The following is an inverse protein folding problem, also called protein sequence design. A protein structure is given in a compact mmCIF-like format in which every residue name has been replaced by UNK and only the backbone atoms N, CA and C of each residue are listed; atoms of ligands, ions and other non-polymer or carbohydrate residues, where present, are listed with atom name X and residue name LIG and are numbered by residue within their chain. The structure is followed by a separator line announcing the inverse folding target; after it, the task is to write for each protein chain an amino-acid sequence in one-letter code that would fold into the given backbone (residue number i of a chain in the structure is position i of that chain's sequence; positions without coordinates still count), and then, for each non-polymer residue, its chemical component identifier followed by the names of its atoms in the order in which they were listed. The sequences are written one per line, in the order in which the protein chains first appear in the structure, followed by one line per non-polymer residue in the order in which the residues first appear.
data_IF_212421198322
#
_entry.id   IF_212421198322
#
_cell.length_a   1.000
_cell.length_b   1.000
_cell.length_c   1.000
_cell.angle_alpha   90.00
_cell.angle_beta   90.00
_cell.angle_gamma   90.00
#
_symmetry.space_group_name_H-M   'P 1'
#
loop_
_entity.id
_entity.type
_entity.pdbx_description
1 polymer ?
#
# COMPACT_ATOMS: atom_id res chain seq x y z
N UNK A 1 -12.84 -18.36 -14.28
CA UNK A 1 -11.76 -18.42 -13.00
C UNK A 1 -11.38 -19.65 -12.30
N UNK A 2 -9.99 -19.97 -12.34
CA UNK A 2 -9.68 -21.10 -11.75
C UNK A 2 -10.33 -20.90 -10.27
N UNK A 3 -9.84 -19.78 -9.34
CA UNK A 3 -10.18 -19.34 -8.27
C UNK A 3 -11.35 -18.71 -7.94
N UNK A 4 -12.14 -19.14 -6.80
CA UNK A 4 -13.32 -18.83 -6.24
C UNK A 4 -12.91 -17.60 -5.23
N UNK A 5 -13.74 -16.10 -5.74
CA UNK A 5 -13.67 -15.21 -5.04
C UNK A 5 -15.53 -14.80 -4.60
N UNK A 6 -16.46 -15.63 -5.01
CA UNK A 6 -17.52 -15.57 -4.66
C UNK A 6 -18.31 -16.26 -3.31
N UNK A 7 -17.53 -17.21 -3.22
CA UNK A 7 -18.06 -17.56 -2.01
C UNK A 7 -17.37 -16.72 -0.74
N UNK A 8 -18.44 -16.52 -0.01
CA UNK A 8 -18.85 -15.62 1.34
C UNK A 8 -17.31 -16.02 2.68
N UNK A 9 -16.40 -15.28 2.66
CA UNK A 9 -15.40 -15.95 4.16
C UNK A 9 -15.70 -15.70 5.05
N UNK A 10 -16.26 -16.16 6.11
CA UNK A 10 -16.56 -15.44 7.58
C UNK A 10 -15.23 -15.33 8.44
N UNK A 11 -14.57 -14.48 8.70
CA UNK A 11 -13.31 -13.40 9.02
C UNK A 11 -13.94 -12.91 10.64
N UNK A 12 -15.25 -12.90 11.13
CA UNK A 12 -15.76 -12.95 12.53
C UNK A 12 -15.30 -14.26 13.32
N UNK A 13 -14.72 -14.14 14.38
CA UNK A 13 -13.92 -15.00 15.38
C UNK A 13 -12.65 -15.24 14.82
N UNK A 14 -12.00 -14.52 14.10
CA UNK A 14 -10.67 -15.21 13.71
C UNK A 14 -9.70 -13.95 14.05
N UNK A 15 -9.64 -13.05 14.71
CA UNK A 15 -9.08 -11.94 15.37
C UNK A 15 -8.76 -11.16 14.63
N UNK A 16 -9.56 -11.18 12.99
CA UNK A 16 -9.90 -9.91 12.16
C UNK A 16 -10.12 -8.51 12.55
N UNK A 17 -8.90 -7.53 13.16
CA UNK A 17 -8.81 -6.10 12.80
C UNK A 17 -10.38 -5.68 12.05
N UNK A 18 -10.70 -5.67 10.96
CA UNK A 18 -11.65 -5.40 9.87
C UNK A 18 -12.72 -5.64 10.23
N UNK A 19 -13.15 -6.60 10.71
CA UNK A 19 -14.62 -6.98 11.25
C UNK A 19 -15.21 -7.45 12.33
N UNK A 20 -14.17 -7.22 13.63
CA UNK A 20 -14.29 -7.64 14.98
C UNK A 20 -14.12 -5.90 15.17
N UNK A 21 -13.44 -5.20 15.04
CA UNK A 21 -13.45 -3.82 15.98
C UNK A 21 -14.31 -2.59 15.94
N UNK A 22 -15.84 -3.13 15.09
CA UNK A 22 -17.57 -2.82 15.28
C UNK A 22 -18.79 -3.28 16.11
N UNK A 23 -18.62 -2.53 16.90
CA UNK A 23 -19.79 -2.68 17.60
C UNK A 23 -20.48 -1.79 16.99
N UNK A 24 -21.20 -2.27 15.73
CA UNK A 24 -22.28 -2.02 15.09
C UNK A 24 -23.61 -3.02 14.27
N UNK A 25 -24.56 -3.14 14.60
CA UNK A 25 -25.58 -3.95 13.91
C UNK A 25 -25.53 -4.27 12.67
N UNK A 26 -25.04 -5.62 11.73
CA UNK A 26 -25.10 -5.68 10.75
C UNK A 26 -23.65 -5.32 9.93
N UNK A 27 -22.66 -4.92 10.61
CA UNK A 27 -21.52 -3.75 10.33
C UNK A 27 -21.24 -4.66 8.68
N UNK A 28 -20.78 -3.85 7.92
CA UNK A 28 -20.17 -4.28 6.77
C UNK A 28 -18.59 -3.72 6.44
N UNK A 29 -17.95 -3.66 7.18
CA UNK A 29 -16.53 -2.81 7.17
C UNK A 29 -16.06 -2.99 6.08
N UNK A 30 -15.48 -1.83 5.17
CA UNK A 30 -15.09 -1.75 3.58
C UNK A 30 -13.76 -0.73 3.99
N UNK A 31 -13.34 -0.77 5.32
CA UNK A 31 -12.08 0.18 5.44
C UNK A 31 -10.53 -0.63 5.35
N UNK A 32 -10.38 -1.33 5.88
CA UNK A 32 -8.77 -1.80 6.38
C UNK A 32 -8.38 -2.60 4.45
N UNK A 33 -6.86 -2.41 4.32
CA UNK A 33 -6.47 -2.43 3.27
C UNK A 33 -6.20 -4.02 3.07
N UNK A 34 -6.77 -4.71 3.66
CA UNK A 34 -6.32 -6.19 3.18
C UNK A 34 -7.95 -7.05 2.54
N UNK A 35 -7.69 -8.58 1.70
CA UNK A 35 -8.67 -8.99 0.71
C UNK A 35 -9.84 -9.84 2.05
N UNK A 36 -10.64 -9.76 1.60
CA UNK A 36 -11.66 -10.89 2.10
C UNK A 36 -11.47 -12.09 1.33
N UNK A 37 -10.68 -12.81 0.26
CA UNK A 37 -10.62 -13.79 0.08
C UNK A 37 -9.95 -14.79 0.56
N UNK A 38 -9.50 -15.80 0.52
CA UNK A 38 -8.66 -17.09 1.08
C UNK A 38 -7.29 -16.42 0.04
N UNK A 39 -6.36 -16.74 0.63
CA UNK A 39 -4.86 -16.76 -0.15
C UNK A 39 -4.73 -17.93 -1.43
N UNK A 40 -3.91 -17.72 -2.14
CA UNK A 40 -3.59 -18.41 -2.90
C UNK A 40 -3.06 -20.00 -2.52
N UNK A 41 -3.91 -21.18 -3.09
CA UNK A 41 -4.00 -22.70 -2.48
C UNK A 41 -2.15 -23.05 -2.46
N UNK A 42 -1.25 -22.37 -3.24
CA UNK A 42 0.10 -22.70 -3.34
C UNK A 42 0.74 -22.53 -1.87
N UNK A 43 0.36 -20.90 -1.41
CA UNK A 43 0.56 -19.91 -0.23
C UNK A 43 0.07 -20.67 1.19
N UNK A 44 -0.86 -21.23 1.30
CA UNK A 44 -1.79 -22.42 2.37
C UNK A 44 -0.97 -23.46 2.42
N UNK A 45 -0.92 -24.37 1.07
CA UNK A 45 -0.08 -25.44 1.19
C UNK A 45 1.18 -25.18 1.88
N UNK A 46 2.13 -24.64 1.54
CA UNK A 46 3.31 -24.32 1.75
C UNK A 46 3.16 -24.10 3.29
N UNK A 47 2.41 -22.69 4.05
CA UNK A 47 1.82 -23.06 5.41
C UNK A 47 1.68 -24.16 6.48
N UNK A 48 0.74 -24.72 5.92
CA UNK A 48 0.29 -26.08 6.55
C UNK A 48 0.78 -27.10 6.28
N UNK A 49 1.73 -27.07 5.22
CA UNK A 49 2.60 -28.17 5.26
C UNK A 49 2.97 -29.44 6.36
N UNK A 50 2.37 -30.48 6.13
CA UNK A 50 2.25 -31.50 7.00
C UNK A 50 3.24 -32.23 7.28
N UNK A 51 4.66 -32.20 6.20
CA UNK A 51 5.67 -32.68 6.43
C UNK A 51 6.69 -31.77 7.38
N UNK A 52 6.46 -30.69 7.33
CA UNK A 52 7.07 -29.38 7.83
C UNK A 52 6.82 -29.54 9.56
N UNK A 53 7.86 -30.27 10.56
CA UNK A 53 7.97 -30.40 12.12
C UNK A 53 7.64 -28.79 12.33
N UNK A 54 6.37 -28.60 13.16
CA UNK A 54 6.15 -27.35 13.63
C UNK A 54 6.79 -27.23 14.93
N UNK A 55 8.10 -27.59 15.15
CA UNK A 55 9.26 -26.74 15.90
C UNK A 55 9.26 -25.14 15.72
N UNK A 56 8.72 -24.31 16.08
CA UNK A 56 8.56 -22.90 15.96
C UNK A 56 9.68 -21.91 16.49
N UNK A 57 10.83 -22.45 16.16
CA UNK A 57 12.24 -21.80 16.78
C UNK A 57 12.42 -20.68 15.61
N UNK A 58 13.82 -20.27 15.87
CA UNK A 58 14.06 -18.90 15.21
C UNK A 58 14.04 -19.94 13.53
N UNK A 59 13.91 -18.63 12.70
CA UNK A 59 14.25 -18.84 11.14
C UNK A 59 15.29 -18.07 10.67
N UNK A 60 15.75 -18.32 9.30
CA UNK A 60 16.90 -17.68 8.72
C UNK A 60 16.19 -17.28 7.29
N UNK A 61 16.85 -16.25 6.73
CA UNK A 61 16.55 -16.18 5.45
C UNK A 61 17.31 -16.64 4.26
N UNK A 62 17.16 -17.81 3.39
CA UNK A 62 17.95 -18.33 2.79
C UNK A 62 17.69 -17.41 1.24
N UNK A 63 18.88 -17.55 0.16
CA UNK A 63 19.26 -16.96 -0.61
C UNK A 63 18.29 -16.84 -2.05
N UNK A 64 17.06 -18.32 -1.54
CA UNK A 64 16.08 -18.04 -2.68
C UNK A 64 14.81 -17.23 -1.94
N UNK A 65 15.01 -16.84 -1.27
CA UNK A 65 14.06 -15.83 -0.32
C UNK A 65 14.33 -14.51 -1.66
N UNK A 66 15.70 -14.33 -1.47
CA UNK A 66 16.13 -12.94 -2.29
C UNK A 66 15.99 -13.11 -3.91
N UNK A 67 16.60 -14.00 -4.95
CA UNK A 67 16.27 -14.69 -5.88
C UNK A 67 14.97 -14.62 -6.66
N UNK A 68 13.43 -14.76 -4.98
CA UNK A 68 12.32 -14.84 -5.62
C UNK A 68 11.54 -13.28 -5.69
N UNK A 69 12.14 -12.95 -4.92
CA UNK A 69 12.14 -11.36 -4.89
C UNK A 69 12.31 -11.04 -6.25
N UNK A 70 13.99 -10.90 -6.71
CA UNK A 70 14.13 -10.16 -7.83
C UNK A 70 13.59 -10.75 -9.05
N UNK A 71 13.75 -11.88 -9.15
CA UNK A 71 13.04 -12.72 -10.39
C UNK A 71 11.94 -12.17 -10.53
N UNK A 72 10.53 -12.00 -9.36
CA UNK A 72 9.33 -11.27 -9.73
C UNK A 72 9.26 -9.81 -9.95
N UNK A 73 10.16 -9.28 -9.44
CA UNK A 73 10.35 -7.74 -10.06
C UNK A 73 11.01 -7.75 -11.74
N UNK A 74 11.81 -8.49 -11.99
CA UNK A 74 12.77 -8.13 -13.13
C UNK A 74 10.94 -9.05 -14.02
N UNK A 75 10.81 -9.92 -13.87
CA UNK A 75 9.66 -10.70 -14.70
C UNK A 75 8.70 -9.99 -15.10
N UNK A 76 7.94 -9.09 -13.64
CA UNK A 76 6.31 -8.31 -14.00
C UNK A 76 7.08 -6.90 -14.25
N UNK A 77 8.10 -6.30 -13.85
CA UNK A 77 8.20 -4.96 -13.69
C UNK A 77 9.61 -4.31 -14.56
N UNK A 78 10.50 -5.61 -14.64
CA UNK A 78 11.52 -5.12 -15.85
C UNK A 78 12.37 -4.10 -14.78
N UNK A 79 12.27 -4.67 -13.61
CA UNK A 79 13.19 -3.32 -13.07
C UNK A 79 14.55 -4.04 -12.40
N UNK A 80 15.56 -4.40 -13.62
CA UNK A 80 16.94 -5.05 -13.24
C UNK A 80 17.45 -5.19 -11.47
N UNK A 81 16.76 -5.83 -10.96
CA UNK A 81 17.45 -5.93 -9.90
C UNK A 81 18.21 -7.18 -9.57
N UNK A 82 19.03 -7.37 -8.82
CA UNK A 82 19.58 -8.68 -8.03
C UNK A 82 19.34 -8.62 -6.57
N UNK A 83 19.44 -10.08 -6.67
CA UNK A 83 19.37 -10.61 -4.93
C UNK A 83 20.00 -10.22 -4.03
N UNK A 84 21.36 -9.39 -4.69
CA UNK A 84 22.15 -8.90 -3.27
C UNK A 84 22.06 -7.01 -3.10
N UNK A 85 20.79 -6.85 -3.61
CA UNK A 85 20.36 -5.65 -3.64
C UNK A 85 18.92 -5.58 -2.47
N UNK A 86 18.84 -6.46 -1.90
CA UNK A 86 17.45 -6.92 -1.16
C UNK A 86 17.98 -7.06 0.23
N UNK A 87 16.90 -6.81 1.25
CA UNK A 87 17.04 -6.34 2.51
C UNK A 87 16.06 -6.37 3.22
N UNK A 88 15.75 -7.85 4.06
CA UNK A 88 14.55 -8.51 4.64
C UNK A 88 14.15 -7.46 5.57
N UNK A 89 12.90 -6.95 5.61
CA UNK A 89 12.38 -6.34 6.85
C UNK A 89 10.52 -7.08 7.06
N UNK A 90 10.09 -6.77 8.29
CA UNK A 90 9.20 -7.62 9.15
C UNK A 90 8.03 -6.92 8.49
N UNK A 91 7.99 -5.67 7.81
CA UNK A 91 7.10 -5.15 7.13
C UNK A 91 7.32 -3.88 6.81
N UNK A 92 6.57 -2.91 5.64
CA UNK A 92 7.08 -1.68 5.43
C UNK A 92 6.67 -0.66 5.80
N UNK A 93 6.02 -0.37 7.50
CA UNK A 93 5.78 0.31 7.94
C UNK A 93 7.22 0.24 9.12
N UNK A 94 7.65 -0.68 9.42
CA UNK A 94 8.68 -0.73 10.67
C UNK A 94 9.86 -0.49 9.42
N UNK A 95 10.25 -1.02 8.54
CA UNK A 95 11.32 -0.52 7.35
C UNK A 95 11.17 1.10 7.75
N UNK A 96 10.23 1.95 7.08
CA UNK A 96 9.95 3.25 7.09
C UNK A 96 10.64 3.96 8.07
N UNK A 97 10.14 3.17 8.95
CA UNK A 97 10.59 4.11 10.70
C UNK A 97 11.84 3.68 11.03
N UNK A 98 12.26 2.46 10.94
CA UNK A 98 14.02 1.80 10.75
C UNK A 98 14.50 3.20 9.77
N UNK A 99 14.41 3.60 8.55
CA UNK A 99 14.85 4.20 7.53
C UNK A 99 14.98 5.78 8.10
N UNK A 100 13.90 6.45 8.55
CA UNK A 100 13.76 7.42 9.09
C UNK A 100 14.99 7.42 10.36
N UNK A 101 14.65 6.36 10.90
CA UNK A 101 15.64 7.08 12.40
C UNK A 101 17.37 6.89 11.95
N UNK A 102 17.65 6.02 10.89
CA UNK A 102 19.40 5.64 10.67
C UNK A 102 19.16 6.67 9.23
N UNK A 103 18.81 6.82 8.52
CA UNK A 103 19.10 7.97 7.59
C UNK A 103 19.03 9.47 7.88
N UNK A 104 17.99 10.12 8.91
CA UNK A 104 17.91 11.61 9.12
C UNK A 104 18.48 11.66 10.83
N UNK A 105 17.86 12.78 11.46
CA UNK A 105 18.38 13.32 12.68
C UNK A 105 17.00 13.87 13.01
N UNK A 106 16.88 13.62 14.58
CA UNK A 106 15.57 14.13 15.14
C UNK A 106 15.61 15.70 14.40
N UNK A 107 13.98 16.23 14.84
CA UNK A 107 14.40 18.22 14.11
C UNK A 107 14.10 17.87 12.56
N UNK A 108 14.55 17.16 11.69
CA UNK A 108 14.81 17.04 10.28
C UNK A 108 13.05 16.84 9.69
N UNK A 109 13.10 17.52 8.75
CA UNK A 109 11.46 17.47 8.08
C UNK A 109 11.73 16.35 6.94
N UNK A 110 10.48 15.64 7.23
CA UNK A 110 10.45 14.63 6.19
C UNK A 110 9.49 14.71 5.25
N UNK A 111 9.36 15.07 3.79
CA UNK A 111 8.54 15.54 2.84
C UNK A 111 7.88 14.24 2.49
N UNK A 112 6.25 14.79 2.36
CA UNK A 112 5.13 13.55 1.82
C UNK A 112 4.06 14.11 1.07
N UNK A 113 3.33 13.65 0.24
CA UNK A 113 2.51 14.43 -0.37
C UNK A 113 0.88 13.77 -0.19
N UNK A 114 -0.03 14.78 0.33
CA UNK A 114 -1.01 14.64 1.02
C UNK A 114 -1.80 14.61 -0.31
N UNK A 115 -3.17 13.88 -0.15
CA UNK A 115 -4.11 13.21 0.04
C UNK A 115 -2.98 11.75 0.36
N UNK A 116 -2.84 11.36 1.87
CA UNK A 116 -1.21 10.01 2.10
C UNK A 116 -2.05 9.26 2.82
N UNK A 117 -1.80 8.07 3.34
CA UNK A 117 -1.45 6.78 4.19
C UNK A 117 -1.56 7.18 5.30
N UNK A 118 -2.00 7.40 6.60
CA UNK A 118 -1.89 8.11 7.61
C UNK A 118 -0.76 7.47 8.67
N UNK A 119 -0.23 5.87 8.18
CA UNK A 119 0.34 5.62 9.31
C UNK A 119 2.47 5.85 8.74
N UNK A 120 2.25 6.67 7.77
CA UNK A 120 3.57 7.42 7.59
C UNK A 120 3.70 8.50 8.25
N UNK A 121 2.75 9.45 8.67
CA UNK A 121 2.55 10.06 9.50
C UNK A 121 3.29 9.84 11.15
N UNK A 122 3.00 8.73 11.61
CA UNK A 122 3.22 8.40 12.47
C UNK A 122 4.55 7.44 12.60
N UNK A 123 5.18 7.60 11.61
CA UNK A 123 6.26 6.70 10.86
C UNK A 123 7.29 7.83 11.30
N UNK A 124 7.03 9.32 10.72
CA UNK A 124 7.82 10.45 11.62
C UNK A 124 7.37 11.09 12.33
N UNK A 125 6.63 11.77 13.09
CA UNK A 125 6.20 12.08 14.05
C UNK A 125 6.89 11.10 15.23
N UNK A 126 6.22 9.75 15.37
CA UNK A 126 6.90 9.27 16.82
C UNK A 126 8.82 9.18 16.71
N UNK A 127 9.13 9.30 16.00
CA UNK A 127 10.94 9.49 15.57
C UNK A 127 11.14 10.35 15.55
N UNK A 128 10.26 11.72 16.16
CA UNK A 128 10.97 12.85 16.14
C UNK A 128 11.07 13.63 15.26
N UNK A 129 10.75 13.33 14.33
CA UNK A 129 10.69 13.86 12.71
C UNK A 129 10.11 14.93 12.53
N UNK A 130 10.02 16.32 11.95
CA UNK A 130 9.06 16.99 11.97
C UNK A 130 8.36 16.39 10.07
N UNK A 131 6.96 16.43 10.46
CA UNK A 131 5.71 16.08 9.10
C UNK A 131 5.90 18.01 7.90
N UNK A 132 6.48 17.43 7.13
CA UNK A 132 6.04 18.62 5.89
C UNK A 132 5.31 17.93 5.16
N UNK A 133 4.56 18.97 3.91
CA UNK A 133 3.75 18.34 2.80
C UNK A 133 3.84 19.27 1.69
N UNK A 134 3.95 18.31 0.55
CA UNK A 134 3.53 19.28 -0.51
C UNK A 134 2.37 18.52 -0.95
N UNK A 135 1.41 19.00 -0.88
CA UNK A 135 -0.18 18.66 -1.06
C UNK A 135 -0.15 18.85 -2.46
N UNK A 136 -1.10 16.88 -2.89
CA UNK A 136 -1.12 17.12 -4.46
C UNK A 136 -2.06 17.86 -4.83
N UNK A 137 -2.32 18.48 -6.27
CA UNK A 137 -3.43 19.08 -6.41
C UNK A 137 -4.66 18.24 -7.04
N UNK A 138 -5.76 18.48 -6.17
CA UNK A 138 -7.30 17.78 -7.54
C UNK A 138 -8.03 19.12 -7.91
N UNK A 139 -8.11 18.24 -8.97
CA UNK A 139 -8.97 19.60 -10.15
C UNK A 139 -9.45 18.35 -10.96
N UNK A 140 -10.94 18.50 -11.35
CA UNK A 140 -11.76 17.69 -12.43
C UNK A 140 -11.43 16.12 -11.99
N UNK A 141 -11.54 15.90 -10.83
CA UNK A 141 -11.34 14.32 -10.50
C UNK A 141 -10.20 13.63 -10.46
N UNK A 142 -9.18 14.71 -10.71
CA UNK A 142 -7.70 14.40 -10.87
C UNK A 142 -6.47 14.77 -9.72
N UNK A 143 -5.43 14.00 -9.91
CA UNK A 143 -4.66 14.60 -8.72
C UNK A 143 -2.84 14.47 -9.53
N UNK A 144 -2.49 15.73 -9.36
CA UNK A 144 -1.27 16.11 -9.68
C UNK A 144 -0.28 16.18 -8.87
N UNK A 145 1.23 16.10 -9.09
CA UNK A 145 2.05 17.21 -8.08
C UNK A 145 2.03 18.64 -8.63
N UNK A 146 1.64 19.69 -7.55
CA UNK A 146 2.41 20.55 -7.37
C UNK A 146 4.46 21.09 -7.47
N UNK A 147 4.74 20.95 -8.80
CA UNK A 147 6.22 20.93 -9.06
C UNK A 147 6.98 22.10 -8.52
N UNK A 148 6.48 23.06 -8.38
CA UNK A 148 6.57 24.65 -7.64
C UNK A 148 6.80 24.28 -5.94
N UNK A 149 5.93 23.84 -5.37
CA UNK A 149 5.44 23.27 -3.90
C UNK A 149 6.70 22.24 -3.96
N UNK A 150 6.56 21.38 -4.19
CA UNK A 150 7.17 20.00 -3.88
C UNK A 150 8.97 20.67 -4.13
N UNK A 151 9.48 21.37 -5.12
CA UNK A 151 11.11 22.05 -5.41
C UNK A 151 11.25 22.27 -3.97
N UNK A 152 10.37 23.58 -3.88
CA UNK A 152 10.25 24.46 -2.63
C UNK A 152 10.53 23.76 -1.73
N UNK A 153 10.15 23.08 -1.19
CA UNK A 153 9.80 21.69 0.36
C UNK A 153 11.06 20.76 0.23
N UNK A 154 11.55 20.86 -0.84
CA UNK A 154 12.99 19.93 -1.24
C UNK A 154 14.05 20.83 -1.12
N UNK A 155 14.19 21.73 -1.23
CA UNK A 155 15.43 23.36 -1.12
C UNK A 155 14.94 23.46 0.55
N UNK A 156 14.70 23.66 1.01
CA UNK A 156 14.80 23.72 2.20
C UNK A 156 15.98 22.78 3.18
N UNK A 157 16.83 23.12 3.59
CA UNK A 157 17.92 22.37 3.85
C UNK A 157 17.76 21.78 5.35
N UNK A 158 16.23 21.96 5.71
CA UNK A 158 16.25 20.69 7.01
C UNK A 158 15.71 19.49 6.13
N UNK A 159 15.10 19.78 5.42
CA UNK A 159 14.72 18.26 4.13
C UNK A 159 15.42 17.60 3.81
N UNK A 160 15.43 16.31 4.70
CA UNK A 160 16.38 15.18 4.21
C UNK A 160 15.61 13.67 3.99
N UNK A 161 14.26 13.36 4.04
CA UNK A 161 14.11 12.78 3.64
C UNK A 161 12.86 12.82 3.08
N UNK A 162 12.00 12.30 1.62
CA UNK A 162 10.92 11.92 1.40
C UNK A 162 10.43 10.79 1.03
N UNK A 163 8.86 10.52 1.25
CA UNK A 163 8.14 9.18 1.60
C UNK A 163 7.36 9.57 0.05
N UNK A 164 7.56 8.57 -0.69
CA UNK A 164 6.59 8.69 -2.19
C UNK A 164 6.21 6.84 -1.99
N UNK A 165 4.37 7.23 -2.37
CA UNK A 165 3.56 6.05 -2.62
C UNK A 165 3.66 6.41 -4.21
N UNK A 166 3.60 4.64 -4.32
CA UNK A 166 3.70 4.28 -5.53
C UNK A 166 3.20 2.65 -5.53
N UNK A 167 2.13 2.55 -6.26
CA UNK A 167 1.25 3.75 -6.52
C UNK A 167 0.49 4.05 -5.29
N UNK A 168 -0.26 5.45 -5.50
CA UNK A 168 -0.29 6.01 -4.43
C UNK A 168 -1.83 5.93 -3.45
N UNK A 169 -1.78 5.60 -2.35
CA UNK A 169 -2.56 5.46 -1.48
C UNK A 169 -3.66 6.65 -0.75
N UNK A 170 -4.53 6.92 -0.67
CA UNK A 170 -5.89 6.36 -1.58
C UNK A 170 -6.35 6.36 -2.36
N UNK A 171 -5.28 7.39 -3.06
CA UNK A 171 -6.04 7.87 -4.50
C UNK A 171 -6.16 6.68 -5.85
N UNK A 172 -5.70 5.74 -5.54
CA UNK A 172 -5.19 4.71 -6.48
C UNK A 172 -3.96 4.63 -8.04
N UNK A 173 -3.17 6.42 -7.93
CA UNK A 173 -2.71 6.71 -8.78
C UNK A 173 -1.42 5.79 -9.23
N UNK A 174 -1.11 5.68 -10.04
CA UNK A 174 0.18 5.26 -10.82
C UNK A 174 0.85 6.38 -10.80
N UNK A 175 2.40 6.75 -10.23
CA UNK A 175 3.10 8.15 -10.98
C UNK A 175 3.97 7.14 -12.07
N UNK A 176 3.62 8.22 -13.49
CA UNK A 176 4.32 7.67 -14.42
C UNK A 176 6.13 7.96 -14.30
N UNK A 177 6.66 7.34 -15.48
CA UNK A 177 8.00 7.27 -15.35
C UNK A 177 8.32 8.87 -15.56
N UNK A 178 7.90 9.94 -15.89
CA UNK A 178 9.05 11.10 -16.12
C UNK A 178 8.13 12.16 -14.42
N UNK A 179 7.09 11.47 -14.21
CA UNK A 179 6.72 12.40 -12.88
C UNK A 179 7.63 10.87 -11.91
N UNK A 180 7.96 9.92 -11.72
CA UNK A 180 8.88 9.49 -10.68
C UNK A 180 10.76 9.98 -10.91
N UNK A 181 11.17 10.44 -12.19
CA UNK A 181 12.49 10.69 -12.63
C UNK A 181 12.39 12.01 -12.26
N UNK A 182 11.49 13.43 -12.60
CA UNK A 182 11.91 14.56 -12.04
C UNK A 182 11.57 14.60 -10.35
N UNK A 183 10.83 13.83 -9.70
CA UNK A 183 11.05 13.49 -8.61
C UNK A 183 12.25 13.21 -7.62
N UNK A 184 13.37 12.27 -8.20
CA UNK A 184 14.65 11.47 -8.38
C UNK A 184 15.40 12.71 -8.33
N UNK A 185 15.52 13.58 -9.74
CA UNK A 185 16.13 14.53 -10.32
C UNK A 185 16.30 15.60 -8.61
N UNK A 186 14.95 16.08 -8.43
CA UNK A 186 15.13 17.54 -8.22
C UNK A 186 15.44 16.89 -6.40
N UNK A 187 15.30 15.69 -5.95
CA UNK A 187 15.59 15.05 -4.57
C UNK A 187 17.44 14.57 -4.69
N UNK A 188 17.69 14.53 -5.84
CA UNK A 188 19.52 14.70 -5.96
C UNK A 188 19.91 15.92 -5.73
N UNK A 189 19.40 16.85 -6.44
CA UNK A 189 19.66 17.95 -6.59
C UNK A 189 19.85 18.90 -5.28
N UNK A 190 18.64 18.55 -4.28
CA UNK A 190 19.10 18.85 -3.28
C UNK A 190 19.12 17.78 -1.74
N UNK A 191 19.61 17.25 -2.43
CA UNK A 191 20.51 15.83 -0.94
C UNK A 191 19.27 15.18 -0.13
N UNK A 192 18.26 15.49 -0.77
CA UNK A 192 17.03 14.31 -0.20
C UNK A 192 17.38 13.10 -0.43
N UNK A 193 16.85 12.13 0.49
CA UNK A 193 16.85 10.71 0.56
C UNK A 193 15.47 10.42 -0.07
N UNK A 194 15.05 9.68 -1.52
CA UNK A 194 13.89 8.92 -1.30
C UNK A 194 13.66 7.54 -0.57
N UNK A 195 12.26 7.70 0.04
CA UNK A 195 11.90 6.12 0.32
C UNK A 195 10.60 5.68 -0.78
N UNK A 196 10.10 5.42 -1.44
CA UNK A 196 9.74 4.29 -2.43
C UNK A 196 8.69 3.68 -1.93
N UNK A 197 7.26 3.79 -1.46
CA UNK A 197 6.49 2.50 -0.54
C UNK A 197 5.75 2.01 -1.84
N UNK A 198 6.00 0.24 -2.31
CA UNK A 198 5.55 0.24 -3.77
C UNK A 198 4.57 -1.22 -3.53
N UNK A 199 4.17 -1.38 -1.48
CA UNK A 199 3.42 -2.46 -1.40
C UNK A 199 2.47 -2.80 -2.23
N UNK A 200 1.61 -1.29 -3.46
CA UNK A 200 0.46 -1.81 -3.88
C UNK A 200 0.77 -2.21 -5.50
N UNK A 201 2.28 -2.31 -5.24
CA UNK A 201 2.97 -2.00 -7.16
C UNK A 201 1.78 -3.24 -8.07
N UNK A 202 1.46 -4.58 -7.57
CA UNK A 202 0.68 -5.74 -8.58
C UNK A 202 -0.66 -5.08 -8.04
N UNK A 203 -1.26 -4.48 -7.47
CA UNK A 203 -2.62 -4.61 -7.71
C UNK A 203 -3.14 -3.04 -8.71
N UNK A 204 -3.52 -4.02 -10.04
CA UNK A 204 -3.53 -3.34 -11.08
C UNK A 204 -5.23 -3.50 -11.70
N UNK A 205 -5.86 -2.67 -12.25
CA UNK A 205 -6.32 -2.76 -13.14
C UNK A 205 -6.01 -3.82 -14.78
N UNK A 206 -6.09 -4.28 -15.33
CA UNK A 206 -5.61 -4.77 -16.21
C UNK A 206 -5.45 -3.98 -17.40
N UNK A 207 -4.37 -4.20 -18.10
CA UNK A 207 -4.09 -3.26 -19.04
C UNK A 207 -3.51 -1.87 -18.97
N UNK A 208 -3.13 -1.58 -17.64
CA UNK A 208 -2.42 0.10 -16.99
C UNK A 208 -0.98 -0.89 -16.41
N UNK A 209 -0.12 0.52 -16.95
CA UNK A 209 1.62 0.55 -16.81
C UNK A 209 2.05 1.15 -15.12
N UNK A 210 2.64 -0.09 -14.32
CA UNK A 210 2.73 0.52 -13.44
C UNK A 210 4.30 0.66 -13.94
N UNK A 211 5.05 2.06 -13.10
CA UNK A 211 6.81 2.11 -12.97
C UNK A 211 7.44 2.27 -11.60
N UNK A 212 7.72 1.16 -11.41
CA UNK A 212 8.73 0.69 -10.28
C UNK A 212 9.58 2.30 -10.05
N UNK A 213 9.70 2.54 -9.09
CA UNK A 213 11.10 4.45 -8.74
C UNK A 213 11.57 4.26 -9.35
N UNK A 214 12.91 2.90 -8.63
CA UNK A 214 13.90 2.30 -9.35
C UNK A 214 14.25 2.55 -10.71
N UNK A 215 13.67 2.09 -11.84
CA UNK A 215 13.18 2.38 -12.86
C UNK A 215 13.15 3.18 -13.84
N UNK A 216 12.74 4.58 -13.11
CA UNK A 216 12.12 5.26 -13.75
C UNK A 216 13.70 6.35 -14.49
N UNK A 217 14.98 6.10 -13.53
CA UNK A 217 15.77 6.95 -14.47
C UNK A 217 16.81 6.38 -13.44
N UNK A 218 18.66 6.63 -14.25
CA UNK A 218 19.76 6.10 -13.78
C UNK A 218 19.57 7.02 -12.05
N UNK A 219 19.49 7.85 -11.95
CA UNK A 219 19.32 8.84 -10.67
C UNK A 219 18.57 8.14 -9.38
N UNK A 220 17.56 7.79 -9.68
CA UNK A 220 16.47 7.04 -8.94
C UNK A 220 16.82 6.10 -8.63
N UNK A 221 18.11 5.41 -9.43
CA UNK A 221 18.64 3.46 -8.88
C UNK A 221 19.54 3.83 -8.28
N UNK A 222 20.13 4.81 -8.27
CA UNK A 222 21.43 5.03 -7.55
C UNK A 222 20.86 5.38 -6.02
N UNK A 223 20.17 6.04 -6.40
CA UNK A 223 19.71 6.33 -5.22
C UNK A 223 18.42 6.66 -4.08
N UNK A 224 17.75 5.74 -4.62
CA UNK A 224 15.96 5.51 -4.26
C UNK A 224 16.47 4.03 -2.96
N UNK A 225 15.27 4.01 -1.98
CA UNK A 225 15.23 3.09 -1.64
C UNK A 225 13.79 2.47 -1.59
N UNK A 226 13.04 1.13 -2.16
CA UNK A 226 11.98 0.76 -2.30
C UNK A 226 11.72 -0.28 -1.30
N UNK A 227 10.48 0.20 -1.52
CA UNK A 227 10.00 -0.99 0.15
C UNK A 227 8.65 -2.32 -1.00
N UNK A 228 8.79 -3.29 -0.79
CA UNK A 228 8.21 -4.03 -0.92
C UNK A 228 7.56 -4.84 -0.19
N UNK A 229 6.50 -5.83 -1.04
CA UNK A 229 5.52 -6.73 0.46
C UNK A 229 4.68 -7.79 -0.06
N UNK A 230 4.94 -8.87 0.16
CA UNK A 230 3.54 -9.74 -0.38
C UNK A 230 2.20 -9.44 0.29
N UNK A 231 2.66 -8.64 1.01
CA UNK A 231 1.13 -8.17 2.30
C UNK A 231 -0.27 -7.45 1.33
N UNK A 232 -0.15 -7.24 0.16
CA UNK A 232 -0.68 -6.50 -0.51
C UNK A 232 -1.31 -7.50 -1.89
N UNK A 233 -0.43 -7.71 -2.68
CA UNK A 233 -0.69 -8.58 -3.55
C UNK A 233 -1.34 -10.10 -3.45
N UNK A 234 -0.35 -10.71 -2.45
CA UNK A 234 -1.00 -12.03 -1.89
C UNK A 234 -2.04 -12.05 -0.60
N UNK A 235 -2.85 -11.07 -0.24
CA UNK A 235 -3.59 -10.78 0.89
C UNK A 235 -2.45 -11.63 1.65
N UNK A 236 -1.48 -11.47 1.89
CA UNK A 236 -0.50 -11.83 3.14
C UNK A 236 -0.04 -10.67 4.19
N UNK A 237 -0.77 -9.60 4.91
CA UNK A 237 -0.55 -8.70 5.66
C UNK A 237 0.07 -9.13 7.33
N UNK A 238 -1.06 -10.42 7.94
CA UNK A 238 -0.68 -11.04 8.59
C UNK A 238 0.62 -11.89 9.26
N UNK A 239 1.37 -12.06 8.27
CA UNK A 239 2.91 -12.84 7.74
C UNK A 239 4.08 -11.99 8.42
N UNK A 240 3.83 -10.71 8.57
CA UNK A 240 4.48 -9.46 8.06
C UNK A 240 6.21 -9.70 7.84
N UNK A 241 5.80 -9.87 6.17
CA UNK A 241 7.36 -10.27 5.32
C UNK A 241 7.30 -9.13 4.33
N UNK A 242 8.37 -8.03 4.16
CA UNK A 242 8.66 -6.91 3.33
C UNK A 242 10.36 -7.27 3.13
N UNK A 243 10.33 -6.31 2.33
CA UNK A 243 11.70 -6.35 1.69
C UNK A 243 12.18 -4.82 1.26
N UNK A 244 13.50 -4.43 1.45
CA UNK A 244 13.96 -2.84 1.09
C UNK A 244 15.15 -3.33 -0.43
N UNK A 245 14.93 -2.97 -1.17
CA UNK A 245 15.22 -3.15 -2.53
C UNK A 245 16.43 -1.94 -2.35
N UNK A 246 17.63 -1.77 -2.54
CA UNK A 246 18.73 -0.53 -2.29
C UNK A 246 19.59 -0.70 -3.36
N UNK A 247 19.73 -0.57 -4.16
CA UNK A 247 20.70 -0.94 -5.45
C UNK A 247 22.34 0.23 -4.56
N UNK A 248 22.18 1.13 -4.13
CA UNK A 248 23.71 1.42 -3.67
C UNK A 248 24.53 0.71 -2.62
N UNK A 249 25.38 0.02 -2.14
CA UNK A 249 25.65 -0.53 -1.45
C UNK A 249 26.11 0.27 -0.22
N UNK A 250 26.49 1.21 -0.29
CA UNK A 250 27.06 1.98 0.97
C UNK A 250 25.22 2.63 1.62
N UNK A 251 24.30 2.68 0.99
CA UNK A 251 23.10 3.24 1.50
C UNK A 251 22.33 1.58 2.04
N UNK A 252 22.57 0.50 1.15
CA UNK A 252 21.93 -0.75 1.50
C UNK A 252 22.53 -1.18 2.90
N UNK A 253 23.90 -0.78 3.55
CA UNK A 253 24.77 -1.03 4.60
C UNK A 253 23.55 -0.73 5.75
N UNK A 254 23.56 0.73 5.42
CA UNK A 254 22.98 1.50 6.28
C UNK A 254 21.47 1.13 7.08
N UNK A 255 20.50 1.00 5.35
CA UNK A 255 19.59 -0.08 6.15
C UNK A 255 19.35 -1.02 6.29
N UNK A 256 20.42 -1.73 6.01
CA UNK A 256 20.58 -3.11 6.70
C UNK A 256 20.75 -3.09 8.34
N UNK A 257 21.25 -2.46 8.67
CA UNK A 257 22.13 -1.69 9.96
C UNK A 257 21.19 -1.50 10.71
N UNK A 258 20.20 -0.62 9.83
CA UNK A 258 18.79 0.21 10.96
C UNK A 258 18.26 -0.83 11.21
N UNK A 259 17.48 -1.78 10.46
CA UNK A 259 16.98 -2.77 10.12
C UNK A 259 16.99 -3.81 11.30
N UNK A 260 18.61 -4.35 11.89
CA UNK A 260 19.21 -5.30 12.54
C UNK A 260 18.72 -4.21 13.99
N UNK A 261 19.46 -3.02 13.83
CA UNK A 261 19.50 -2.35 15.33
C UNK A 261 17.91 -2.20 15.79
N UNK A 262 17.02 -2.29 15.06
CA UNK A 262 15.45 -2.10 15.88
C UNK A 262 14.57 -3.13 15.39
N UNK A 263 15.30 -4.23 15.50
CA UNK A 263 15.11 -5.66 15.44
C UNK A 263 13.78 -6.15 14.61
N UNK A 264 14.13 -5.60 13.42
CA UNK A 264 12.95 -5.77 12.24
C UNK A 264 13.45 -6.69 11.11
N UNK A 265 14.33 -7.24 11.03
CA UNK A 265 15.31 -8.18 10.57
C UNK A 265 15.05 -9.69 10.65
N UNK A 266 14.10 -10.06 11.22
CA UNK A 266 14.36 -11.39 11.44
C UNK A 266 12.89 -11.78 11.28
N UNK A 267 12.65 -13.28 10.02
CA UNK A 267 11.03 -13.31 9.97
C UNK A 267 10.75 -14.14 11.22
N UNK A 268 9.55 -14.66 11.01
CA UNK A 268 8.78 -15.62 11.51
C UNK A 268 8.96 -16.77 10.88
N UNK A 269 7.95 -17.54 11.72
CA UNK A 269 8.44 -19.26 11.20
C UNK A 269 7.91 -19.16 9.91
N UNK A 270 6.68 -18.85 9.51
CA UNK A 270 5.90 -18.79 8.17
C UNK A 270 5.86 -17.73 7.31
N UNK A 271 6.73 -16.56 7.60
CA UNK A 271 7.11 -15.64 6.34
C UNK A 271 7.52 -16.41 5.23
N UNK A 272 8.56 -16.55 5.50
CA UNK A 272 9.77 -17.10 4.41
C UNK A 272 9.21 -18.37 3.18
N UNK A 273 8.31 -19.26 4.02
CA UNK A 273 7.56 -20.22 2.91
C UNK A 273 6.74 -19.72 2.09
N UNK A 274 6.35 -18.73 3.29
CA UNK A 274 4.75 -18.50 2.40
C UNK A 274 4.95 -17.00 0.89
N UNK A 275 6.63 -16.50 1.37
CA UNK A 275 6.94 -15.59 0.64
C UNK A 275 7.10 -16.30 -0.68
N UNK A 276 8.17 -17.41 -0.79
CA UNK A 276 8.69 -18.42 -1.95
C UNK A 276 7.33 -18.92 -2.32
N UNK A 277 6.07 -19.42 -1.83
CA UNK A 277 4.77 -19.98 -2.22
C UNK A 277 4.43 -18.54 -3.40
N UNK A 278 4.70 -17.92 -2.38
CA UNK A 278 4.03 -16.50 -2.92
C UNK A 278 4.51 -16.04 -4.35
N UNK A 279 5.96 -15.70 -4.46
CA UNK A 279 6.33 -14.84 -5.42
C UNK A 279 6.96 -16.06 -6.66
N UNK A 280 6.67 -17.41 -6.15
CA UNK A 280 7.22 -18.41 -7.53
C UNK A 280 6.22 -19.40 -8.16
N UNK A 281 4.93 -19.33 -7.12
CA UNK A 281 3.85 -20.29 -7.48
C UNK A 281 2.47 -19.28 -7.60
N UNK A 282 2.22 -17.92 -7.36
CA UNK A 282 1.03 -17.91 -7.58
C UNK A 282 0.82 -16.78 -8.03
N UNK A 283 1.47 -16.32 -8.99
CA UNK A 283 1.35 -15.34 -10.30
C UNK A 283 -0.27 -15.45 -10.81
N UNK A 284 -0.62 -16.47 -11.18
CA UNK A 284 -1.79 -16.53 -11.70
C UNK A 284 -2.96 -16.04 -10.88
N UNK A 285 -2.88 -16.48 -9.71
CA UNK A 285 -3.90 -16.47 -8.28
C UNK A 285 -3.82 -14.50 -8.39
N UNK A 286 -2.85 -14.00 -8.35
CA UNK A 286 -2.64 -12.53 -8.55
C UNK A 286 -3.36 -11.97 -10.05
N UNK A 287 -3.37 -12.69 -11.31
CA UNK A 287 -3.79 -11.92 -12.42
C UNK A 287 -5.62 -12.55 -12.31
N UNK A 288 -5.92 -13.35 -11.93
CA UNK A 288 -7.48 -13.40 -11.11
C UNK A 288 -7.85 -12.85 -10.26
N UNK A 289 -7.41 -12.49 -9.30
CA UNK A 289 -7.86 -11.93 -7.83
C UNK A 289 -7.94 -10.10 -8.47
N UNK A 290 -6.84 -9.62 -9.36
CA UNK A 290 -7.26 -8.10 -10.15
C UNK A 290 -8.16 -8.23 -10.93
N UNK A 291 -8.61 -9.28 -11.72
CA UNK A 291 -9.62 -9.22 -13.18
C UNK A 291 -10.91 -8.67 -11.92
N UNK A 292 -10.63 -9.68 -11.06
CA UNK A 292 -11.99 -9.82 -10.36
C UNK A 292 -12.33 -8.40 -9.44
N UNK A 293 -11.45 -8.03 -8.70
CA UNK A 293 -11.67 -6.63 -8.08
C UNK A 293 -11.74 -5.19 -9.29
N UNK A 294 -11.19 -5.52 -10.65
CA UNK A 294 -11.62 -4.54 -11.32
C UNK A 294 -12.62 -4.50 -11.92
N UNK A 295 -13.77 -5.90 -11.78
CA UNK A 295 -15.11 -6.07 -11.97
C UNK A 295 -15.36 -5.17 -11.03
N UNK A 296 -15.46 -5.41 -9.49
CA UNK A 296 -15.80 -4.95 -8.54
C UNK A 296 -15.79 -3.11 -8.84
N UNK A 297 -14.42 -3.01 -9.33
CA UNK A 297 -14.53 -1.57 -9.31
C UNK A 297 -15.14 -0.51 -10.43
N UNK A 298 -15.23 -1.32 -11.44
CA UNK A 298 -16.38 -1.01 -12.14
C UNK A 298 -17.33 -0.48 -11.93
N UNK A 299 -18.27 -1.79 -11.07
CA UNK A 299 -19.50 -1.70 -10.80
C UNK A 299 -19.77 -0.77 -10.52
N UNK A 300 -18.85 -0.15 -8.71
CA UNK A 300 -19.29 0.79 -7.93
C UNK A 300 -19.19 2.17 -8.70
N UNK A 301 -18.17 2.06 -9.64
CA UNK A 301 -18.26 3.27 -10.99
C UNK A 301 -19.44 3.78 -11.69
N UNK A 302 -19.86 2.22 -11.98
CA UNK A 302 -21.12 2.32 -13.30
C UNK A 302 -22.19 2.80 -12.18
N UNK A 303 -22.46 2.10 -10.99
CA UNK A 303 -23.71 2.63 -9.86
C UNK A 303 -23.67 3.92 -9.11
N UNK A 304 -22.38 4.22 -8.90
CA UNK A 304 -22.54 6.20 -8.72
C UNK A 304 -22.54 7.07 -10.15
N UNK A 305 -22.63 6.34 -11.03
CA UNK A 305 -22.66 7.37 -12.20
C UNK A 305 -24.36 8.28 -12.29
N UNK A 306 -24.35 9.48 -12.53
CA UNK A 306 -24.88 10.76 -12.10
C UNK A 306 -25.59 10.91 -10.49
N UNK A 307 -25.17 10.19 -9.46
CA UNK A 307 -25.26 10.83 -8.33
C UNK A 307 -24.48 11.96 -7.37
N UNK A 308 -24.71 12.12 -6.54
CA UNK A 308 -23.85 13.39 -5.86
C UNK A 308 -22.53 12.59 -5.48
N UNK A 309 -22.54 11.14 -5.30
CA UNK A 309 -20.91 10.80 -5.36
C UNK A 309 -20.28 10.22 -6.18
N UNK A 310 -19.01 10.71 -6.52
CA UNK A 310 -17.84 10.68 -7.74
C UNK A 310 -16.74 9.79 -7.40
N UNK A 311 -17.09 8.89 -8.01
CA UNK A 311 -15.56 7.79 -7.77
C UNK A 311 -14.05 8.68 -8.74
N UNK A 312 -13.24 8.83 -8.05
CA UNK A 312 -11.97 9.57 -8.41
C UNK A 312 -10.56 8.95 -8.37
N UNK A 313 -10.75 7.10 -7.98
CA UNK A 313 -9.76 6.93 -8.25
C UNK A 313 -9.21 6.17 -9.57
N UNK A 314 -7.48 6.41 -9.17
CA UNK A 314 -6.72 5.46 -10.62
C UNK A 314 -7.27 4.52 -10.70
N UNK A 315 -6.60 3.43 -11.83
CA UNK A 315 -6.22 2.53 -11.80
C UNK A 315 -5.60 1.24 -11.09
N UNK A 316 -4.89 1.84 -9.88
CA UNK A 316 -3.96 0.80 -8.89
C UNK A 316 -4.77 1.02 -7.60
N UNK A 317 -4.61 -0.18 -6.92
CA UNK A 317 -5.19 -1.04 -5.68
C UNK A 317 -6.73 -1.09 -5.74
N UNK A 318 -7.13 -1.60 -4.42
CA UNK A 318 -8.79 -2.02 -4.45
C UNK A 318 -8.75 -0.78 -3.84
N UNK A 319 -8.71 0.10 -3.45
CA UNK A 319 -9.03 1.31 -2.56
C UNK A 319 -9.77 2.18 -3.67
N UNK A 320 -10.87 1.95 -3.04
CA UNK A 320 -11.66 2.81 -4.10
C UNK A 320 -12.00 4.75 -3.40
N UNK A 321 -11.49 6.03 -3.87
CA UNK A 321 -11.55 7.03 -3.28
C UNK A 321 -12.95 8.09 -4.09
N UNK A 322 -13.52 8.32 -2.93
CA UNK A 322 -14.94 8.71 -3.91
C UNK A 322 -15.07 10.16 -2.85
N UNK A 323 -15.44 10.80 -4.04
CA UNK A 323 -15.43 12.13 -3.76
C UNK A 323 -16.86 12.79 -3.37
N UNK A 324 -17.41 12.81 -1.88
CA UNK A 324 -18.73 13.47 -1.40
C UNK A 324 -18.57 14.94 -1.26
N UNK A 325 -17.56 15.75 -1.48
CA UNK A 325 -17.92 17.01 -1.34
C UNK A 325 -19.11 18.02 -1.77
N UNK A 326 -19.59 17.04 -3.33
CA UNK A 326 -21.24 18.20 -3.23
C UNK A 326 -22.44 17.32 -2.36
N UNK A 327 -21.82 16.54 -1.38
CA UNK A 327 -22.77 16.41 -0.02
C UNK A 327 -22.53 17.04 1.02
N UNK A 328 -21.33 16.75 1.67
CA UNK A 328 -20.51 17.77 2.75
C UNK A 328 -19.60 17.40 2.78
N UNK A 329 -18.77 18.62 3.48
CA UNK A 329 -17.27 18.40 3.66
C UNK A 329 -17.05 18.01 4.98
N UNK A 330 -18.03 17.22 5.88
CA UNK A 330 -17.69 16.73 7.12
C UNK A 330 -17.75 15.64 7.05
N UNK A 331 -16.32 14.86 5.96
CA UNK A 331 -16.50 13.65 5.84
C UNK A 331 -16.40 12.50 7.56
N UNK A 332 -16.18 13.00 8.52
CA UNK A 332 -16.30 12.47 9.57
C UNK A 332 -17.55 12.11 10.23
N UNK A 333 -18.36 12.97 10.22
CA UNK A 333 -19.88 13.03 10.36
C UNK A 333 -20.42 12.31 9.81
N UNK A 334 -20.25 12.35 7.87
CA UNK A 334 -20.71 11.29 7.18
C UNK A 334 -20.96 10.15 7.46
N UNK A 335 -18.78 9.80 7.43
CA UNK A 335 -18.98 8.04 8.09
C UNK A 335 -19.80 7.37 9.28
N UNK A 336 -19.30 8.68 9.99
CA UNK A 336 -19.72 7.78 11.43
C UNK A 336 -21.30 7.54 11.81
N UNK A 337 -22.29 8.45 10.88
CA UNK A 337 -23.71 8.56 10.45
C UNK A 337 -23.98 7.34 9.75
N UNK A 338 -23.51 7.27 8.51
CA UNK A 338 -23.94 6.25 7.37
C UNK A 338 -23.56 4.52 8.05
N UNK A 339 -22.39 4.86 9.13
CA UNK A 339 -22.08 3.58 9.93
C UNK A 339 -23.27 2.66 10.99
N UNK A 340 -23.59 4.04 11.76
CA UNK A 340 -24.70 4.10 12.47
C UNK A 340 -25.96 3.80 12.00
N UNK A 341 -26.74 4.35 10.89
CA UNK A 341 -27.93 4.30 10.49
C UNK A 341 -28.41 2.81 8.98
N UNK A 342 -26.48 2.64 8.70
CA UNK A 342 -26.87 1.51 7.84
C UNK A 342 -25.97 0.61 7.89
N UNK A 343 -25.23 0.42 8.87
CA UNK A 343 -24.16 -0.58 8.97
C UNK A 343 -22.61 -0.32 7.60
N UNK A 344 -22.86 0.06 7.10
CA UNK A 344 -21.73 0.15 6.68
C UNK A 344 -20.78 1.48 6.67
N UNK A 345 -19.57 1.00 7.07
CA UNK A 345 -18.06 1.35 7.62
C UNK A 345 -16.99 1.34 6.48
N UNK A 346 -17.18 3.16 6.48
CA UNK A 346 -16.19 3.93 5.31
C UNK A 346 -14.95 4.27 6.22
N UNK A 347 -13.37 4.59 5.62
CA UNK A 347 -12.68 5.63 5.94
C UNK A 347 -13.19 7.12 5.86
N UNK A 348 -13.08 7.71 6.61
CA UNK A 348 -12.93 8.88 6.54
C UNK A 348 -11.72 10.07 5.74
N UNK A 349 -11.64 10.75 5.05
CA UNK A 349 -11.28 11.23 3.88
C UNK A 349 -9.35 12.08 5.06
N UNK A 350 -10.35 12.64 5.66
CA UNK A 350 -9.70 13.69 6.38
C UNK A 350 -8.45 12.75 7.44
N UNK A 351 -8.76 11.23 7.43
CA UNK A 351 -7.50 10.42 8.27
C UNK A 351 -6.61 10.57 7.12
N UNK A 352 -6.55 10.83 5.92
CA UNK A 352 -5.36 10.72 5.08
C UNK A 352 -5.14 12.46 4.20
N UNK A 353 -5.86 13.55 5.57
CA UNK A 353 -5.51 14.87 5.15
C UNK A 353 -6.21 15.81 3.95
N UNK A 354 -7.84 14.99 3.33
CA UNK A 354 -8.44 15.77 2.50
C UNK A 354 -9.67 15.00 2.65
N UNK A 355 -10.16 16.31 3.35
CA UNK A 355 -11.77 16.58 3.60
C UNK A 355 -12.77 16.39 1.99
N UNK A 356 -14.19 15.92 2.70
CA UNK A 356 -14.82 15.74 1.66
C UNK A 356 -14.89 14.48 1.06
N UNK A 357 -14.05 13.64 1.06
CA UNK A 357 -14.52 12.41 0.92
C UNK A 357 -14.05 10.95 1.33
N UNK A 358 -14.44 9.73 1.11
CA UNK A 358 -14.19 8.71 1.54
C UNK A 358 -13.52 7.56 0.94
N UNK A 359 -13.03 6.66 1.91
CA UNK A 359 -12.36 5.27 0.81
C UNK A 359 -12.91 4.08 1.24
N UNK A 360 -13.41 2.94 -0.07
CA UNK A 360 -14.21 2.33 -0.10
C UNK A 360 -13.13 0.68 -0.44
N UNK A 361 -12.84 0.14 0.32
CA UNK A 361 -12.47 -1.13 -0.03
C UNK A 361 -13.15 -2.32 -1.03
N UNK A 362 -13.10 -2.82 -1.91
CA UNK A 362 -13.49 -3.20 -2.68
C UNK A 362 -12.76 -4.53 -2.93
N UNK A 363 -11.84 -5.10 -2.45
CA UNK A 363 -11.41 -6.60 -2.39
C UNK A 363 -12.24 -7.83 -1.96
N UNK A 364 -13.45 -7.44 -1.69
CA UNK A 364 -14.44 -8.64 -1.61
C UNK A 364 -15.07 -9.21 -1.88
N UNK A 365 -15.95 -9.70 -1.67
CA UNK A 365 -17.20 -10.65 -2.84
C UNK A 365 -18.07 -9.20 -3.00
N UNK A 366 -18.25 -9.93 -4.36
CA UNK A 366 -19.43 -9.13 -5.51
C UNK A 366 -20.42 -8.54 -4.98
N UNK A 367 -20.69 -9.61 -3.92
CA UNK A 367 -21.96 -9.50 -3.13
C UNK A 367 -22.12 -8.46 -1.71
N UNK A 368 -20.93 -8.19 -1.61
CA UNK A 368 -20.51 -7.25 -0.52
C UNK A 368 -20.24 -6.06 -0.90
N UNK A 369 -19.63 -5.87 -2.43
CA UNK A 369 -19.70 -4.39 -3.01
C UNK A 369 -20.75 -4.24 -3.39
N UNK A 370 -21.96 -4.74 -3.74
CA UNK A 370 -23.40 -4.51 -4.09
C UNK A 370 -24.33 -3.59 -2.70
N UNK A 371 -23.83 -4.92 -1.87
CA UNK A 371 -25.20 -4.69 -1.02
C UNK A 371 -24.01 -3.02 0.18
N UNK A 372 -22.89 -3.02 -0.46
CA UNK A 372 -22.01 -1.19 0.20
C UNK A 372 -22.61 -0.80 -0.33
N UNK A 373 -22.68 -0.65 -2.02
CA UNK A 373 -23.36 0.34 -2.97
C UNK A 373 -24.80 0.95 -3.05
N UNK A 374 -25.63 -0.35 -1.95
CA UNK A 374 -27.03 0.22 -1.64
C UNK A 374 -27.16 0.74 -1.00
N UNK A 375 -26.71 0.41 0.52
CA UNK A 375 -26.28 1.04 1.96
C UNK A 375 -25.89 2.52 1.61
N UNK A 376 -25.27 2.75 0.51
CA UNK A 376 -24.43 4.13 0.13
C UNK A 376 -25.73 5.15 -0.26
N UNK A 377 -25.91 4.82 -1.52
CA UNK A 377 -26.80 5.69 -2.19
C UNK A 377 -28.32 5.58 -1.47
N UNK A 378 -28.48 3.97 -0.75
CA UNK A 378 -29.49 4.55 0.09
C UNK A 378 -30.11 5.71 0.91
N UNK A 379 -28.50 6.16 2.07
CA UNK A 379 -28.68 6.76 2.65
C UNK A 379 -28.77 8.65 2.68
N UNK A 380 -29.28 9.04 3.42
CA UNK A 380 -29.77 10.28 3.19
C UNK A 380 -29.06 11.05 4.49
N UNK A 381 -28.16 11.99 4.06
CA UNK A 381 -27.16 12.95 4.85
C UNK A 381 -27.84 14.01 5.50
#
# INVERSE_FOLDING_TARGET
MKYDFDTLTNRVGTYCCKWEEYDIPNALPVTIADMDFEIAPKIKEAVINPNRPFACGYSYIPDTYYEAIASWWNRRHNAGISKDMVVYANGVICAISSIVRKLTTPGENILLQFPLYNTFFNSVLNNGRNLVSSDLTYKDGKYSIDWEDLEKKLSDKQTSLMIVCNPHNPIGKNWNKEELSRIGELARKYGVQVVSDEIHCDVQEPGNEYTPYLSASKENFETGIMLVSTSKTFNMAGFHAAAAIVPNPILRHKVWRGLNTDECAEPNFFAIPASLAAYNESEDWVEEVNAYIAENKKYVRDALEGSDYKEVSGPATYLLWIDISKVTYDDEDFADRLAKETGLVLNAGSHYKAKGFVRMNVATQKSRVVDAVNRLKNFKY
#
